data_IF_789436694512
#
_entry.id   IF_789436694512
#
_cell.length_a   1.000
_cell.length_b   1.000
_cell.length_c   1.000
_cell.angle_alpha   90.00
_cell.angle_beta   90.00
_cell.angle_gamma   90.00
#
_symmetry.space_group_name_H-M   'P 1'
#
loop_
_entity.id
_entity.type
_entity.pdbx_description
1 polymer ?
#
# COMPACT_ATOMS: atom_id res chain seq x y z
N UNK A 1 13.30 9.48 -11.95
CA UNK A 1 13.78 8.70 -10.89
C UNK A 1 12.23 7.50 -11.88
N UNK A 2 12.77 6.23 -12.05
CA UNK A 2 11.85 5.61 -12.68
C UNK A 2 10.68 5.08 -11.26
N UNK A 3 9.32 5.11 -11.69
CA UNK A 3 8.29 4.56 -10.56
C UNK A 3 8.12 3.28 -11.01
N UNK A 4 7.93 2.62 -10.30
CA UNK A 4 7.83 0.84 -10.26
C UNK A 4 5.90 1.04 -10.39
N UNK A 5 5.90 0.21 -11.52
CA UNK A 5 4.20 -0.25 -11.61
C UNK A 5 4.21 -1.52 -12.08
N UNK A 6 2.71 -2.01 -11.33
CA UNK A 6 2.59 -3.54 -11.38
C UNK A 6 0.89 -3.70 -11.20
N UNK A 7 0.80 -4.15 -12.07
CA UNK A 7 -0.93 -4.56 -11.99
C UNK A 7 -1.24 -5.62 -11.45
N UNK A 8 -0.29 -6.79 -12.04
CA UNK A 8 -0.07 -8.25 -10.82
C UNK A 8 -0.24 -7.51 -9.71
N UNK A 9 0.76 -7.05 -9.04
CA UNK A 9 0.72 -6.16 -7.45
C UNK A 9 -0.32 -5.75 -6.85
N UNK A 10 -1.27 -5.09 -7.62
CA UNK A 10 -2.37 -4.52 -7.42
C UNK A 10 -3.32 -5.56 -7.39
N UNK A 11 -3.58 -6.07 -7.92
CA UNK A 11 -4.48 -7.15 -8.05
C UNK A 11 -4.62 -8.31 -7.40
N UNK A 12 -3.04 -8.59 -6.49
CA UNK A 12 -2.56 -9.10 -5.45
C UNK A 12 -3.22 -8.70 -3.91
N UNK A 13 -2.81 -7.05 -4.09
CA UNK A 13 -3.07 -6.33 -2.88
C UNK A 13 -4.84 -6.44 -2.86
N UNK A 14 -5.56 -6.67 -3.53
CA UNK A 14 -7.15 -6.49 -3.36
C UNK A 14 -7.44 -7.99 -2.62
N UNK A 15 -6.66 -9.19 -2.65
CA UNK A 15 -6.74 -10.46 -1.80
C UNK A 15 -6.52 -10.26 -0.85
N UNK A 16 -5.67 -9.25 0.45
CA UNK A 16 -5.06 -9.37 1.15
C UNK A 16 -5.99 -8.66 2.29
N UNK A 17 -5.77 -9.36 3.76
CA UNK A 17 -6.80 -8.29 4.69
C UNK A 17 -5.66 -7.12 5.19
N UNK A 18 -7.05 -6.54 5.50
CA UNK A 18 -6.41 -4.76 6.10
C UNK A 18 -5.18 -4.74 6.95
N UNK A 19 -4.53 -4.70 6.86
CA UNK A 19 -2.58 -4.61 7.58
C UNK A 19 -3.08 -4.19 8.67
N UNK A 20 -4.24 -2.92 8.96
CA UNK A 20 -4.44 -2.45 10.15
C UNK A 20 -5.45 -2.97 11.09
N UNK A 21 -6.41 -3.77 10.38
CA UNK A 21 -7.18 -4.00 11.46
C UNK A 21 -8.03 -5.54 10.93
N UNK A 22 -7.73 -6.74 10.11
CA UNK A 22 -7.97 -7.77 9.62
C UNK A 22 -8.84 -7.78 9.00
N UNK A 23 -9.30 -6.87 7.69
CA UNK A 23 -10.79 -7.14 7.49
C UNK A 23 -10.44 -7.20 6.01
N UNK A 24 -11.11 -8.17 5.69
CA UNK A 24 -10.41 -8.63 4.34
C UNK A 24 -11.19 -8.56 2.93
N UNK A 25 -11.91 -7.29 2.80
CA UNK A 25 -12.68 -6.53 1.79
C UNK A 25 -11.96 -5.27 1.93
N UNK A 26 -10.61 -5.18 1.01
CA UNK A 26 -9.79 -4.22 0.91
C UNK A 26 -9.24 -3.43 -0.41
N UNK A 27 -9.04 -2.58 -0.25
CA UNK A 27 -8.56 -1.49 -1.75
C UNK A 27 -6.95 -0.95 -1.07
N UNK A 28 -6.28 -1.20 -2.51
CA UNK A 28 -4.56 -0.70 -1.92
C UNK A 28 -4.69 1.14 -2.02
N UNK A 29 -3.91 1.32 -0.78
CA UNK A 29 -3.35 2.56 -0.29
C UNK A 29 -2.25 2.42 -0.41
N UNK A 30 -1.87 3.67 -1.50
CA UNK A 30 -0.29 4.39 -1.58
C UNK A 30 0.16 5.32 -0.38
N UNK A 31 1.49 4.96 0.15
CA UNK A 31 1.93 5.92 1.18
C UNK A 31 1.49 7.53 0.81
N UNK A 32 0.43 8.38 2.10
CA UNK A 32 0.45 9.10 1.48
C UNK A 32 1.68 10.38 2.59
N UNK A 33 1.93 11.41 2.33
CA UNK A 33 2.45 12.57 3.21
C UNK A 33 3.70 12.24 3.91
N UNK A 34 4.90 10.77 3.56
CA UNK A 34 5.88 10.87 4.26
C UNK A 34 6.58 10.12 3.01
N UNK A 35 7.98 11.01 3.09
CA UNK A 35 9.38 10.87 2.60
C UNK A 35 9.22 10.88 0.96
N UNK A 36 8.68 11.54 1.03
CA UNK A 36 8.57 12.23 -0.68
C UNK A 36 7.97 11.40 -1.56
N UNK A 37 7.33 10.23 -1.22
CA UNK A 37 6.72 9.57 -2.11
C UNK A 37 6.07 10.12 -2.90
N UNK A 38 5.00 10.61 -2.21
CA UNK A 38 3.34 11.32 -2.45
C UNK A 38 3.57 12.73 -2.86
N UNK A 39 2.76 13.26 -3.43
CA UNK A 39 2.71 15.09 -3.39
C UNK A 39 1.95 15.47 -4.17
N UNK A 40 1.61 16.42 -4.37
CA UNK A 40 0.94 17.34 -5.61
C UNK A 40 1.41 16.75 -6.76
N UNK A 41 0.29 16.62 -7.74
CA UNK A 41 0.77 15.72 -9.14
C UNK A 41 1.73 14.69 -8.79
N UNK A 42 2.06 13.47 -8.07
CA UNK A 42 3.36 12.57 -8.07
C UNK A 42 2.15 11.87 -6.95
N UNK A 43 2.06 10.29 -7.63
CA UNK A 43 1.24 8.99 -7.24
C UNK A 43 2.75 8.42 -6.29
N UNK A 44 2.73 8.04 -5.49
CA UNK A 44 3.88 6.96 -4.87
C UNK A 44 3.98 5.81 -6.00
N UNK A 45 5.13 5.08 -6.23
CA UNK A 45 5.05 3.81 -6.64
C UNK A 45 4.60 2.92 -6.09
N UNK A 46 3.86 1.93 -6.68
CA UNK A 46 3.23 0.64 -6.94
C UNK A 46 3.64 -0.29 -5.81
N UNK A 47 4.88 -0.12 -5.35
CA UNK A 47 5.59 -1.25 -4.18
C UNK A 47 5.25 -0.68 -2.95
N UNK A 48 4.90 0.86 -2.91
CA UNK A 48 4.63 1.52 -1.76
C UNK A 48 3.10 1.30 -1.24
N UNK A 49 2.26 0.89 -2.04
CA UNK A 49 0.85 0.31 -1.21
C UNK A 49 0.66 -0.88 -0.04
N UNK A 50 0.26 -0.78 0.34
CA UNK A 50 -0.45 -1.45 1.33
C UNK A 50 -1.99 -1.93 1.39
N UNK A 51 -2.43 -2.82 1.83
CA UNK A 51 -3.80 -3.41 1.93
C UNK A 51 -4.64 -2.80 3.01
N UNK A 52 -5.79 -2.09 2.68
CA UNK A 52 -6.50 -1.33 3.88
C UNK A 52 -8.37 -1.52 3.52
N UNK A 53 -8.64 -1.70 4.32
CA UNK A 53 -10.55 -1.78 4.07
C UNK A 53 -10.81 -0.03 4.14
N UNK A 54 -11.77 0.00 3.29
CA UNK A 54 -12.21 1.72 2.94
C UNK A 54 -12.46 2.00 4.21
N UNK A 55 -13.17 1.86 5.69
CA UNK A 55 -13.31 2.59 6.72
C UNK A 55 -11.33 2.98 7.31
N UNK A 56 -10.56 2.25 7.42
CA UNK A 56 -8.75 2.00 7.66
C UNK A 56 -8.01 3.29 6.35
N UNK A 57 -8.90 3.22 4.87
CA UNK A 57 -8.06 3.92 4.07
C UNK A 57 -8.56 5.36 3.83
N UNK A 58 -9.97 5.65 4.54
CA UNK A 58 -10.70 7.17 4.41
C UNK A 58 -9.89 8.00 5.72
N UNK A 59 -9.83 6.66 7.19
CA UNK A 59 -9.03 7.14 8.26
C UNK A 59 -7.74 7.61 7.79
N UNK A 60 -6.51 6.87 7.00
CA UNK A 60 -5.36 7.16 6.98
C UNK A 60 -5.13 8.39 5.72
N UNK A 61 -5.96 8.29 5.04
CA UNK A 61 -6.21 9.34 3.89
C UNK A 61 -6.24 10.78 4.85
N UNK A 62 -7.18 10.77 5.96
CA UNK A 62 -7.00 12.10 6.68
C UNK A 62 -6.01 12.27 7.76
N UNK A 63 -5.54 11.10 8.64
CA UNK A 63 -4.39 11.20 9.44
C UNK A 63 -3.42 10.41 8.43
N UNK A 64 -2.46 11.01 8.84
CA UNK A 64 -1.36 10.16 8.04
C UNK A 64 -0.07 9.56 8.91
N UNK A 65 -0.28 8.15 9.37
CA UNK A 65 0.15 7.40 10.48
C UNK A 65 1.88 7.17 9.94
N UNK A 66 2.49 7.33 11.10
CA UNK A 66 4.09 6.79 10.14
C UNK A 66 4.25 5.16 9.86
N UNK A 67 3.51 4.49 10.38
CA UNK A 67 3.15 2.98 10.32
C UNK A 67 2.94 2.86 9.09
N UNK A 68 2.62 3.55 8.22
CA UNK A 68 2.25 3.69 6.66
C UNK A 68 3.54 2.78 6.18
N UNK A 69 4.86 3.05 6.70
CA UNK A 69 6.07 2.59 6.43
C UNK A 69 6.22 0.97 6.30
N UNK A 70 5.76 0.84 7.24
CA UNK A 70 6.16 -0.77 8.54
C UNK A 70 5.04 -1.05 7.61
N UNK A 71 3.83 -0.99 7.34
CA UNK A 71 2.65 -1.34 6.67
C UNK A 71 3.38 -1.63 5.17
N UNK A 72 2.99 -0.66 4.25
CA UNK A 72 3.78 -0.76 3.03
C UNK A 72 5.16 -2.21 2.94
N UNK A 73 6.40 -1.77 3.78
CA UNK A 73 7.35 -2.70 3.81
C UNK A 73 7.10 -4.65 3.77
N UNK A 74 6.05 -4.64 5.34
CA UNK A 74 5.42 -5.75 5.46
C UNK A 74 4.88 -6.40 4.17
N UNK A 75 3.94 -5.69 3.84
CA UNK A 75 3.26 -6.13 2.49
C UNK A 75 4.09 -6.41 1.48
N UNK A 76 5.11 -5.99 0.82
CA UNK A 76 6.36 -5.92 -0.12
C UNK A 76 6.77 -7.08 0.12
N UNK A 77 7.29 -7.11 1.72
CA UNK A 77 8.20 -8.32 2.25
C UNK A 77 7.63 -9.60 1.67
N UNK A 78 5.87 -10.20 1.79
CA UNK A 78 5.02 -11.00 2.04
C UNK A 78 4.96 -11.24 0.30
N UNK A 79 4.76 -10.10 -0.50
CA UNK A 79 4.59 -10.25 -1.93
C UNK A 79 5.75 -10.73 -3.04
N UNK A 80 7.31 -10.60 -2.08
CA UNK A 80 8.57 -11.05 -2.35
C UNK A 80 8.29 -12.54 -2.14
N UNK A 81 7.92 -12.65 -1.11
CA UNK A 81 7.95 -14.49 -0.06
C UNK A 81 7.23 -15.23 -1.21
N UNK A 82 5.75 -14.63 -1.62
CA UNK A 82 4.92 -15.55 -2.36
C UNK A 82 5.07 -15.02 -3.87
N UNK A 83 6.39 -14.79 -4.63
CA UNK A 83 6.64 -14.57 -6.10
C UNK A 83 5.82 -13.85 -6.54
N UNK A 84 5.11 -12.94 -6.31
CA UNK A 84 3.86 -11.92 -6.60
C UNK A 84 4.83 -10.86 -7.76
N UNK A 85 6.11 -11.02 -7.54
CA UNK A 85 6.64 -10.17 -8.81
C UNK A 85 7.78 -11.12 -9.89
N UNK A 86 7.69 -12.44 -9.55
CA UNK A 86 8.28 -13.19 -10.54
C UNK A 86 7.30 -13.73 -11.52
#
# INVERSE_FOLDING_TARGET
MAFYRSQKYHVWLKKQECIRCGNPDTTPHHIKGIGHLSGCALRAPDWAQMPLCIPCHEEVQKMVPIEQWEWALRTLGQAIEQGVFK
#
